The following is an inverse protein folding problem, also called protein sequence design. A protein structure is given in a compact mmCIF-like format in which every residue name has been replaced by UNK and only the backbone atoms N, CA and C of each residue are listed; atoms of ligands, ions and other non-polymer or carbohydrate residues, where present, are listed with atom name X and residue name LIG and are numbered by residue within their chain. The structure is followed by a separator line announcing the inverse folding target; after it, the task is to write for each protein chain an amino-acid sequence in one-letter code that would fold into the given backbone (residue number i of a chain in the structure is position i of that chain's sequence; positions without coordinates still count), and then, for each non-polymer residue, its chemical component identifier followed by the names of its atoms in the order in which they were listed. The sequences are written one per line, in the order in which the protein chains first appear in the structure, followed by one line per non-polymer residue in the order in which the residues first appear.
data_IF_927023524939
#
_entry.id   IF_927023524939
#
_cell.length_a   1.000
_cell.length_b   1.000
_cell.length_c   1.000
_cell.angle_alpha   90.00
_cell.angle_beta   90.00
_cell.angle_gamma   90.00
#
_symmetry.space_group_name_H-M   'P 1'
#
loop_
_entity.id
_entity.type
_entity.pdbx_description
1 polymer ?
#
# COMPACT_ATOMS: atom_id res chain seq x y z
N UNK A 1 11.22 13.82 -1.68
CA UNK A 1 10.26 13.03 -2.32
C UNK A 1 9.43 14.44 -3.27
N UNK A 2 8.83 14.14 -4.51
CA UNK A 2 8.56 15.11 -5.33
C UNK A 2 6.85 14.58 -5.13
N UNK A 3 5.88 15.79 -5.10
CA UNK A 3 4.94 15.07 -4.66
C UNK A 3 3.84 14.71 -6.35
N UNK A 4 4.38 14.56 -7.31
CA UNK A 4 4.37 13.39 -8.44
C UNK A 4 4.47 12.06 -7.67
N UNK A 5 5.58 11.87 -6.71
CA UNK A 5 6.60 10.35 -6.85
C UNK A 5 5.22 9.89 -5.80
N UNK A 6 5.07 10.62 -4.51
CA UNK A 6 3.90 10.34 -3.79
C UNK A 6 2.69 10.07 -3.75
N UNK A 7 2.51 10.96 -5.27
CA UNK A 7 0.84 10.07 -5.22
C UNK A 7 0.66 8.89 -5.89
N UNK A 8 1.80 8.70 -6.89
CA UNK A 8 2.51 7.44 -7.68
C UNK A 8 2.47 6.02 -6.71
N UNK A 9 2.88 6.16 -5.51
CA UNK A 9 2.97 5.10 -4.47
C UNK A 9 1.69 5.22 -3.78
N UNK A 10 1.36 6.37 -3.45
CA UNK A 10 0.24 5.69 -3.08
C UNK A 10 -1.27 5.69 -3.47
N UNK A 11 -1.04 5.68 -4.90
CA UNK A 11 -2.19 4.92 -6.10
C UNK A 11 -1.78 3.35 -6.07
N UNK A 12 -0.44 3.35 -6.56
CA UNK A 12 0.09 1.61 -6.37
C UNK A 12 -0.25 1.14 -4.84
N UNK A 13 -0.28 1.97 -3.63
CA UNK A 13 -1.04 1.09 -2.40
C UNK A 13 -2.40 0.98 -2.33
N UNK A 14 -3.21 1.76 -2.80
CA UNK A 14 -4.59 1.99 -2.93
C UNK A 14 -4.87 0.63 -3.79
N UNK A 15 -4.47 0.21 -5.09
CA UNK A 15 -4.35 -1.03 -5.67
C UNK A 15 -4.35 -2.66 -5.00
N UNK A 16 -3.12 -2.00 -4.12
CA UNK A 16 -2.63 -3.40 -3.56
C UNK A 16 -3.85 -3.85 -2.62
N UNK A 17 -4.61 -2.15 -1.65
CA UNK A 17 -5.37 -2.72 -0.64
C UNK A 17 -6.84 -2.82 -1.43
N UNK A 18 -6.82 -2.53 -2.74
CA UNK A 18 -8.41 -3.18 -3.23
C UNK A 18 -8.23 -4.38 -3.63
N UNK A 19 -6.92 -4.99 -4.12
CA UNK A 19 -6.43 -6.39 -4.21
C UNK A 19 -6.52 -7.74 -3.02
N UNK A 20 -6.04 -6.94 -1.66
CA UNK A 20 -6.39 -7.49 -0.31
C UNK A 20 -7.81 -7.44 -0.11
N UNK A 21 -8.51 -6.54 -0.07
CA UNK A 21 -10.14 -6.31 0.21
C UNK A 21 -10.84 -7.26 -0.54
N UNK A 22 -10.80 -7.88 -1.67
CA UNK A 22 -11.44 -8.63 -2.31
C UNK A 22 -10.57 -10.14 -2.47
N UNK A 23 -9.48 -10.60 -2.26
CA UNK A 23 -8.80 -11.60 -1.65
C UNK A 23 -9.10 -12.26 -0.27
N UNK A 24 -9.25 -11.28 0.56
CA UNK A 24 -9.80 -11.39 2.08
C UNK A 24 -11.27 -11.78 1.83
N UNK A 25 -12.19 -11.73 0.85
CA UNK A 25 -13.56 -11.80 1.10
C UNK A 25 -13.66 -13.18 0.52
N UNK A 26 -13.22 -14.60 0.80
CA UNK A 26 -13.09 -15.38 0.41
C UNK A 26 -11.78 -16.47 0.94
N UNK A 27 -12.43 -17.27 1.78
CA UNK A 27 -11.33 -18.11 2.77
C UNK A 27 -10.07 -18.84 2.18
N UNK A 28 -10.43 -18.75 0.59
CA UNK A 28 -9.63 -19.62 -0.38
C UNK A 28 -8.54 -18.32 -1.02
N UNK A 29 -8.98 -17.89 -0.91
CA UNK A 29 -7.78 -16.51 -1.17
C UNK A 29 -7.72 -15.24 -0.40
N UNK A 30 -7.98 -15.49 0.92
CA UNK A 30 -7.68 -14.93 2.17
C UNK A 30 -6.11 -14.57 2.80
N UNK A 31 -5.26 -15.92 2.36
CA UNK A 31 -3.68 -15.53 2.91
C UNK A 31 -3.38 -14.93 1.39
N UNK A 32 -3.67 -14.61 0.19
CA UNK A 32 -2.84 -14.05 -0.80
C UNK A 32 -3.75 -12.60 -0.48
N UNK A 33 -4.64 -12.32 -0.48
CA UNK A 33 -5.30 -10.97 0.13
C UNK A 33 -4.42 -10.34 1.20
N UNK A 34 -4.39 -11.22 2.20
CA UNK A 34 -3.58 -10.54 3.28
C UNK A 34 -2.02 -10.18 3.01
N UNK A 35 -0.97 -10.82 1.95
CA UNK A 35 0.16 -10.55 1.45
C UNK A 35 -0.01 -9.33 0.78
N UNK A 36 -1.07 -9.29 -0.39
CA UNK A 36 -1.44 -8.07 -0.82
C UNK A 36 -1.45 -6.82 0.08
N UNK A 37 -2.21 -7.07 1.50
CA UNK A 37 -2.24 -5.85 2.34
C UNK A 37 -1.52 -5.52 2.92
N UNK A 38 0.18 -6.18 3.32
CA UNK A 38 1.21 -6.02 3.96
C UNK A 38 2.10 -5.28 3.06
N UNK A 39 1.82 -6.20 1.72
CA UNK A 39 2.67 -5.62 0.57
C UNK A 39 2.09 -3.99 0.50
N UNK A 40 0.89 -3.53 0.48
CA UNK A 40 0.64 -2.02 0.51
C UNK A 40 0.49 -1.35 1.66
N UNK A 41 0.63 -1.94 2.84
CA UNK A 41 0.70 -1.06 4.13
C UNK A 41 2.34 -0.81 3.96
N UNK A 42 3.23 -1.92 3.86
CA UNK A 42 4.14 -1.36 3.76
C UNK A 42 4.93 -0.04 2.41
N UNK A 43 4.57 -0.24 1.92
CA UNK A 43 4.37 1.03 0.77
C UNK A 43 3.74 2.38 1.26
N UNK A 44 2.67 2.28 1.77
CA UNK A 44 2.40 3.73 2.52
C UNK A 44 3.04 3.97 3.97
N UNK A 45 3.71 2.96 4.39
CA UNK A 45 4.44 3.80 5.73
C UNK A 45 5.79 4.36 4.99
N UNK A 46 6.64 3.58 4.25
CA UNK A 46 7.78 3.69 4.06
C UNK A 46 7.53 5.17 2.78
N UNK A 47 6.50 5.58 2.46
CA UNK A 47 6.15 6.76 1.80
C UNK A 47 5.91 7.82 2.88
N UNK A 48 5.54 7.58 3.60
CA UNK A 48 4.79 8.56 4.49
C UNK A 48 5.81 9.07 5.55
N UNK A 49 6.58 7.77 5.88
CA UNK A 49 8.44 8.15 7.03
C UNK A 49 9.02 8.94 5.95
N UNK A 50 9.42 8.88 4.49
CA UNK A 50 10.39 8.98 3.72
C UNK A 50 9.30 10.81 3.03
N UNK A 51 8.77 11.13 3.27
CA UNK A 51 8.00 12.57 3.23
C UNK A 51 8.13 12.86 4.24
N UNK A 52 7.68 12.21 5.61
CA UNK A 52 8.05 13.51 7.06
C UNK A 52 9.56 13.76 6.94
N UNK A 53 10.53 12.57 7.01
CA UNK A 53 12.09 12.67 6.92
C UNK A 53 12.39 14.23 5.93
N UNK A 54 11.62 14.29 5.02
CA UNK A 54 11.84 15.53 3.95
C UNK A 54 10.99 16.63 4.39
N UNK A 55 10.48 16.45 5.06
CA UNK A 55 10.22 17.94 5.53
C UNK A 55 10.55 18.41 6.94
N UNK A 56 11.33 17.50 7.58
CA UNK A 56 12.29 17.72 9.16
C UNK A 56 13.63 18.36 8.61
#
# INVERSE_FOLDING_TARGET
MSMNVVTLLYLIASTCFIQALKGLSNPKSARAGNVFGMVGMAIAILTTVALIAKQA
#
